data_IF_315169450174
#
_entry.id   IF_315169450174
#
_cell.length_a   1.000
_cell.length_b   1.000
_cell.length_c   1.000
_cell.angle_alpha   90.00
_cell.angle_beta   90.00
_cell.angle_gamma   90.00
#
_symmetry.space_group_name_H-M   'P 1'
#
loop_
_entity.id
_entity.type
_entity.pdbx_description
1 polymer ?
#
# COMPACT_ATOMS: atom_id res chain seq x y z
N UNK A 1 -4.63 2.31 8.28
CA UNK A 1 -6.09 1.49 8.67
C UNK A 1 -7.11 2.57 8.63
N UNK A 2 -7.91 2.82 8.08
CA UNK A 2 -9.44 4.11 8.12
C UNK A 2 -10.29 3.40 9.31
N UNK A 3 -11.05 4.04 9.62
CA UNK A 3 -11.69 3.59 10.80
C UNK A 3 -13.05 3.14 10.45
N UNK A 4 -13.75 3.79 9.39
CA UNK A 4 -14.51 3.77 8.89
C UNK A 4 -15.06 2.06 7.78
N UNK A 5 -13.70 1.49 7.45
CA UNK A 5 -13.02 0.52 6.80
C UNK A 5 -13.46 -0.69 8.07
N UNK A 6 -13.24 -0.77 9.05
CA UNK A 6 -12.88 -1.86 10.17
C UNK A 6 -14.28 -1.51 10.61
N UNK A 7 -15.32 -0.29 10.89
CA UNK A 7 -16.62 -0.65 10.52
C UNK A 7 -17.65 -1.10 9.64
N UNK A 8 -17.19 -0.72 8.79
CA UNK A 8 -17.75 -1.91 7.62
C UNK A 8 -17.37 -3.56 7.85
N UNK A 9 -16.40 -3.83 7.87
CA UNK A 9 -15.81 -5.43 8.53
C UNK A 9 -16.18 -5.76 9.29
N UNK A 10 -16.41 -4.88 10.38
CA UNK A 10 -17.60 -5.43 11.80
C UNK A 10 -18.81 -5.88 11.53
N UNK A 11 -19.09 -4.94 10.74
CA UNK A 11 -20.80 -4.89 10.46
C UNK A 11 -21.10 -6.24 10.01
N UNK A 12 -20.22 -6.19 8.80
CA UNK A 12 -20.27 -8.03 8.03
C UNK A 12 -20.12 -8.86 9.10
N UNK A 13 -19.11 -9.16 9.62
CA UNK A 13 -19.14 -10.19 10.52
C UNK A 13 -20.27 -10.48 11.57
N UNK A 14 -20.32 -9.34 12.21
CA UNK A 14 -21.79 -9.66 12.70
C UNK A 14 -22.82 -9.30 12.60
N UNK A 15 -23.07 -9.36 10.94
CA UNK A 15 -24.51 -9.13 10.06
C UNK A 15 -25.32 -8.08 11.11
N UNK A 16 -24.38 -6.98 11.26
CA UNK A 16 -25.41 -5.62 11.88
C UNK A 16 -25.87 -4.61 11.05
N UNK A 17 -27.08 -4.51 11.07
CA UNK A 17 -27.50 -3.16 10.21
C UNK A 17 -26.93 -2.21 10.71
N UNK A 18 -26.86 -1.44 8.97
CA UNK A 18 -25.34 0.02 8.96
C UNK A 18 -26.31 0.91 7.82
N UNK A 19 -26.33 2.21 8.75
CA UNK A 19 -26.18 3.43 7.37
C UNK A 19 -25.02 3.57 6.74
N UNK A 20 -24.83 3.75 5.49
CA UNK A 20 -23.72 3.97 4.99
C UNK A 20 -23.96 5.93 4.43
N UNK A 21 -23.10 6.56 5.19
CA UNK A 21 -23.14 7.59 3.97
C UNK A 21 -22.37 7.86 2.75
N UNK A 22 -22.58 8.06 1.52
CA UNK A 22 -21.98 7.96 0.75
C UNK A 22 -21.75 9.25 -0.16
N UNK A 23 -20.69 10.11 -0.03
CA UNK A 23 -20.55 11.27 -0.87
C UNK A 23 -19.85 10.83 -2.20
N UNK A 24 -20.40 11.50 -3.23
CA UNK A 24 -20.67 11.07 -4.85
C UNK A 24 -20.55 12.42 -5.38
N UNK A 25 -19.86 13.34 -6.29
CA UNK A 25 -19.66 14.23 -7.35
C UNK A 25 -20.87 13.95 -8.18
N UNK A 26 -21.96 14.65 -8.40
CA UNK A 26 -23.18 14.76 -9.28
C UNK A 26 -22.65 14.22 -10.39
N UNK A 27 -23.72 13.55 -11.17
CA UNK A 27 -23.90 12.85 -12.08
C UNK A 27 -23.16 11.64 -12.37
N UNK A 28 -22.79 11.00 -11.20
CA UNK A 28 -22.23 9.91 -11.26
C UNK A 28 -22.74 8.90 -10.38
N UNK A 29 -22.70 7.41 -11.28
CA UNK A 29 -23.89 6.09 -10.81
C UNK A 29 -23.50 5.80 -9.71
N UNK A 30 -24.57 5.89 -8.21
CA UNK A 30 -23.96 5.76 -7.17
C UNK A 30 -24.28 4.12 -7.03
N UNK A 31 -25.18 3.28 -7.72
CA UNK A 31 -25.17 1.89 -8.06
C UNK A 31 -24.16 1.15 -7.89
N UNK A 32 -22.95 1.22 -8.75
CA UNK A 32 -21.78 1.09 -9.23
C UNK A 32 -21.09 1.16 -7.69
N UNK A 33 -20.60 2.17 -7.30
CA UNK A 33 -20.43 2.08 -5.95
C UNK A 33 -20.79 1.62 -4.75
N UNK A 34 -22.00 1.82 -4.07
CA UNK A 34 -22.61 0.85 -3.41
C UNK A 34 -22.28 -0.72 -4.20
N UNK A 35 -22.11 -1.32 -4.90
CA UNK A 35 -22.23 -2.63 -5.21
C UNK A 35 -20.43 -3.36 -4.99
N UNK A 36 -19.08 -2.25 -5.28
CA UNK A 36 -18.06 -2.59 -4.94
C UNK A 36 -17.60 -2.37 -3.19
N UNK A 37 -18.89 -1.54 -2.83
CA UNK A 37 -18.67 -1.50 -1.19
C UNK A 37 -19.05 -2.82 -0.80
N UNK A 38 -20.18 -3.02 -0.93
CA UNK A 38 -20.75 -4.59 -0.79
C UNK A 38 -19.75 -5.61 -1.25
N UNK A 39 -19.21 -5.79 -2.26
CA UNK A 39 -18.72 -6.85 -2.98
C UNK A 39 -17.29 -6.44 -1.51
N UNK A 40 -16.79 -5.38 -1.93
CA UNK A 40 -15.38 -5.53 -0.93
C UNK A 40 -15.45 -5.83 0.40
N UNK A 41 -16.18 -5.51 1.09
CA UNK A 41 -16.83 -5.71 2.45
C UNK A 41 -17.28 -7.22 2.58
N UNK A 42 -17.64 -8.03 2.11
CA UNK A 42 -18.60 -8.66 2.13
C UNK A 42 -20.49 -8.62 2.68
N UNK A 43 -20.60 -7.39 2.63
CA UNK A 43 -21.78 -7.14 3.08
C UNK A 43 -22.90 -7.49 2.39
N UNK A 44 -23.98 -8.07 3.45
CA UNK A 44 -25.30 -8.19 2.97
C UNK A 44 -26.40 -7.03 2.81
N UNK A 45 -26.97 -6.94 1.46
CA UNK A 45 -27.15 -5.68 0.81
C UNK A 45 -28.59 -5.40 1.61
N UNK A 46 -29.36 -6.31 2.34
CA UNK A 46 -30.50 -6.20 2.89
C UNK A 46 -30.15 -5.57 3.96
N UNK A 47 -28.62 -5.60 4.65
CA UNK A 47 -28.81 -4.44 6.39
C UNK A 47 -27.84 -3.37 5.97
N UNK A 48 -28.36 -3.19 4.37
CA UNK A 48 -27.57 -1.50 4.35
C UNK A 48 -28.14 -0.36 3.97
N UNK A 49 -28.42 0.17 4.83
CA UNK A 49 -29.32 1.47 4.41
C UNK A 49 -28.11 2.70 3.71
N UNK A 50 -28.18 3.73 3.04
CA UNK A 50 -27.66 4.35 1.78
C UNK A 50 -27.71 5.97 2.31
N UNK A 51 -27.35 6.77 2.47
CA UNK A 51 -27.33 8.14 2.60
C UNK A 51 -26.50 8.46 1.48
N UNK A 52 -26.74 9.09 0.40
CA UNK A 52 -26.48 9.88 -1.07
C UNK A 52 -26.14 11.21 -0.34
N UNK A 53 -25.06 11.86 -0.55
CA UNK A 53 -24.72 12.62 0.22
C UNK A 53 -24.15 13.47 -1.49
N UNK A 54 -24.63 14.25 -2.18
CA UNK A 54 -24.48 15.26 -3.33
C UNK A 54 -23.20 15.86 -2.51
N UNK A 55 -22.11 16.13 -3.54
CA UNK A 55 -20.93 16.70 -3.61
C UNK A 55 -21.26 17.82 -4.70
N UNK A 56 -20.82 19.29 -4.15
CA UNK A 56 -20.67 20.18 -4.50
C UNK A 56 -19.00 20.25 -4.53
N UNK A 57 -18.45 20.33 -6.29
CA UNK A 57 -16.91 20.57 -5.59
C UNK A 57 -15.94 21.30 -5.27
N UNK A 58 -16.11 21.62 -4.19
CA UNK A 58 -15.30 21.76 -2.73
C UNK A 58 -14.84 20.28 -1.81
N UNK A 59 -13.25 20.40 -1.69
CA UNK A 59 -12.53 19.34 -1.51
C UNK A 59 -12.74 18.40 0.07
N UNK A 60 -14.06 19.39 0.60
CA UNK A 60 -15.07 18.59 1.81
C UNK A 60 -15.45 17.24 1.92
N UNK A 61 -15.36 16.10 1.05
CA UNK A 61 -16.46 15.36 1.32
C UNK A 61 -16.33 14.37 2.63
N UNK A 62 -14.76 14.68 3.03
CA UNK A 62 -14.67 13.47 4.38
C UNK A 62 -15.56 14.82 5.90
N UNK A 63 -15.50 16.09 5.30
CA UNK A 63 -16.09 16.62 6.65
C UNK A 63 -17.60 16.49 6.47
N UNK A 64 -18.03 16.82 5.18
CA UNK A 64 -19.46 17.27 5.28
C UNK A 64 -20.15 15.64 5.67
N UNK A 65 -19.67 14.18 5.30
CA UNK A 65 -20.19 12.88 5.74
C UNK A 65 -19.68 12.78 7.11
N UNK A 66 -18.66 13.08 8.03
CA UNK A 66 -17.98 12.96 9.43
C UNK A 66 -19.42 13.50 10.00
N UNK A 67 -19.94 15.17 9.66
CA UNK A 67 -20.65 15.56 10.21
C UNK A 67 -22.25 15.29 9.88
N UNK A 68 -22.36 14.96 8.59
CA UNK A 68 -23.67 14.10 8.30
C UNK A 68 -23.96 12.80 9.46
N UNK A 69 -23.18 11.90 9.61
CA UNK A 69 -23.45 11.09 10.71
C UNK A 69 -23.30 11.28 12.03
N UNK A 70 -22.89 12.34 12.51
CA UNK A 70 -22.63 12.91 13.64
C UNK A 70 -24.08 13.53 14.23
N UNK A 71 -24.58 14.28 12.75
CA UNK A 71 -26.10 15.14 13.29
C UNK A 71 -27.23 13.81 13.16
N UNK A 72 -26.85 13.03 12.67
CA UNK A 72 -27.95 11.84 12.74
C UNK A 72 -27.56 10.76 13.55
N UNK A 73 -26.76 10.38 14.46
CA UNK A 73 -26.22 9.68 15.33
C UNK A 73 -27.37 10.30 16.47
N UNK A 74 -27.95 9.32 17.45
CA UNK A 74 -28.41 9.33 18.56
C UNK A 74 -27.73 9.35 19.97
N UNK A 75 -26.86 8.69 19.85
CA UNK A 75 -25.60 8.46 20.64
C UNK A 75 -24.21 8.03 19.69
N UNK A 76 -22.80 9.08 20.19
CA UNK A 76 -21.78 9.15 19.66
C UNK A 76 -21.04 8.06 20.36
N UNK A 77 -20.13 7.26 20.22
CA UNK A 77 -19.30 6.32 20.64
C UNK A 77 -17.85 6.51 20.18
N UNK A 78 -17.15 7.76 20.45
CA UNK A 78 -15.68 7.70 20.33
C UNK A 78 -14.57 6.81 20.88
N UNK A 79 -14.17 6.00 19.82
CA UNK A 79 -12.82 5.02 19.83
C UNK A 79 -11.70 5.91 20.01
N UNK A 80 -11.26 6.64 18.96
CA UNK A 80 -9.48 7.06 18.98
C UNK A 80 -10.33 8.48 18.35
N UNK A 81 -9.58 9.66 19.07
CA UNK A 81 -9.89 10.80 18.43
C UNK A 81 -8.74 11.72 18.05
N UNK A 82 -7.91 11.93 17.12
CA UNK A 82 -6.85 12.76 17.05
C UNK A 82 -6.78 14.00 17.42
N UNK A 83 -6.24 14.38 18.36
CA UNK A 83 -6.24 15.82 19.16
C UNK A 83 -5.70 16.83 18.01
N UNK A 84 -6.54 18.04 18.43
CA UNK A 84 -6.42 18.77 17.14
C UNK A 84 -7.00 18.22 15.62
N UNK A 85 -7.94 17.39 15.40
CA UNK A 85 -8.28 16.78 14.51
C UNK A 85 -9.57 17.13 14.01
N UNK A 86 -10.38 17.03 13.06
CA UNK A 86 -11.51 17.42 12.74
C UNK A 86 -12.80 16.74 13.38
N UNK A 87 -12.54 15.64 13.84
CA UNK A 87 -13.57 15.21 14.64
C UNK A 87 -13.67 15.78 15.62
N UNK A 88 -12.72 15.62 16.49
CA UNK A 88 -12.68 16.62 17.83
C UNK A 88 -13.51 17.24 18.00
N UNK A 89 -13.53 18.66 16.97
CA UNK A 89 -14.79 19.53 16.78
C UNK A 89 -16.05 19.19 16.63
N UNK A 90 -16.02 18.34 15.56
CA UNK A 90 -17.57 17.67 15.40
C UNK A 90 -17.68 17.15 16.48
N UNK A 91 -17.53 16.16 17.60
CA UNK A 91 -18.06 15.91 18.94
C UNK A 91 -17.96 17.29 19.94
N UNK A 92 -17.12 17.90 20.13
CA UNK A 92 -17.21 19.23 20.88
C UNK A 92 -18.64 20.24 20.33
N UNK A 93 -18.84 20.17 19.46
CA UNK A 93 -20.18 20.76 18.59
C UNK A 93 -21.38 20.01 18.44
N UNK A 94 -21.46 18.68 18.64
CA UNK A 94 -22.31 18.07 19.16
C UNK A 94 -22.52 17.93 20.66
N UNK A 95 -21.75 17.63 21.63
CA UNK A 95 -22.07 17.85 22.94
C UNK A 95 -22.75 19.32 23.44
N UNK A 96 -22.23 20.66 22.94
CA UNK A 96 -22.92 21.94 23.23
C UNK A 96 -24.54 21.90 22.63
N UNK A 97 -24.49 20.78 21.55
CA UNK A 97 -26.04 20.84 20.92
C UNK A 97 -26.63 19.85 21.65
N UNK A 98 -26.08 19.26 23.27
CA UNK A 98 -26.87 18.22 23.70
C UNK A 98 -27.11 16.76 23.28
N UNK A 99 -25.90 15.97 22.08
CA UNK A 99 -26.15 14.66 21.99
C UNK A 99 -25.32 14.21 22.81
N UNK A 100 -25.95 12.90 23.09
CA UNK A 100 -25.37 12.09 23.88
C UNK A 100 -23.75 11.52 23.82
N UNK A 101 -23.23 11.25 24.07
CA UNK A 101 -21.61 10.87 24.03
C UNK A 101 -21.22 10.08 24.49
N UNK A 102 -21.42 8.44 24.63
CA UNK A 102 -20.66 8.01 25.28
C UNK A 102 -18.89 7.17 24.88
N UNK A 103 -17.93 8.49 26.36
CA UNK A 103 -16.72 7.76 26.07
C UNK A 103 -16.48 5.94 26.85
N UNK A 104 -17.42 5.26 26.91
CA UNK A 104 -16.77 4.04 27.86
C UNK A 104 -15.72 3.00 26.77
N UNK A 105 -15.56 3.50 25.77
CA UNK A 105 -14.60 2.67 24.63
C UNK A 105 -13.33 3.36 24.10
N UNK A 106 -13.06 4.60 24.70
CA UNK A 106 -12.27 5.68 24.12
C UNK A 106 -10.46 5.12 24.48
N UNK A 107 -9.88 4.72 23.43
CA UNK A 107 -8.44 4.51 23.54
C UNK A 107 -7.38 5.60 22.96
N UNK A 108 -6.63 5.79 23.67
CA UNK A 108 -5.35 7.05 23.88
C UNK A 108 -5.24 7.22 22.12
N UNK A 109 -5.25 8.16 21.12
CA UNK A 109 -4.91 8.19 20.35
C UNK A 109 -3.00 8.25 20.70
N UNK A 110 -2.37 6.73 19.66
CA UNK A 110 -0.93 6.93 20.01
C UNK A 110 -0.63 7.04 18.48
N UNK A 111 0.30 7.75 18.10
CA UNK A 111 1.43 8.07 17.17
C UNK A 111 2.20 6.36 16.80
N UNK A 112 1.82 5.43 16.74
CA UNK A 112 2.36 4.36 16.47
C UNK A 112 3.33 4.01 15.23
N UNK A 113 3.80 5.26 14.42
CA UNK A 113 4.57 4.85 13.29
C UNK A 113 5.61 4.60 13.33
N UNK A 114 6.33 4.65 14.69
CA UNK A 114 7.82 4.38 14.79
C UNK A 114 8.29 2.89 14.61
N UNK A 115 7.49 2.11 15.04
CA UNK A 115 7.82 0.60 15.05
C UNK A 115 7.68 -0.04 13.60
N UNK A 116 7.87 0.58 12.47
CA UNK A 116 7.85 -0.03 11.26
C UNK A 116 9.19 0.60 10.44
N UNK A 117 10.16 1.43 11.04
CA UNK A 117 11.28 1.92 10.45
C UNK A 117 11.89 0.47 11.21
N UNK A 118 12.99 0.20 9.36
CA UNK A 118 13.95 -0.49 9.35
C UNK A 118 14.80 0.32 9.54
N UNK A 119 15.91 0.06 10.43
CA UNK A 119 17.35 0.72 10.13
C UNK A 119 18.50 -0.55 10.22
N UNK A 120 19.37 0.03 8.84
CA UNK A 120 20.69 -1.23 8.34
C UNK A 120 21.57 -0.15 8.43
N UNK A 121 22.43 -1.00 9.59
CA UNK A 121 23.78 -0.70 9.81
C UNK A 121 25.00 -0.67 8.90
N UNK A 122 25.67 -0.08 7.94
CA UNK A 122 26.33 -0.82 6.86
C UNK A 122 27.46 -1.74 7.12
N UNK A 123 27.76 -1.81 8.71
CA UNK A 123 28.63 -3.00 9.10
C UNK A 123 27.99 -4.37 8.83
N UNK A 124 26.65 -4.07 8.81
CA UNK A 124 25.75 -5.33 9.37
C UNK A 124 25.56 -5.68 7.44
N UNK A 125 25.98 -5.33 6.15
CA UNK A 125 25.79 -5.92 5.09
C UNK A 125 26.65 -6.53 4.53
N UNK A 126 25.49 -7.43 3.85
CA UNK A 126 26.47 -9.09 3.52
C UNK A 126 27.13 -7.97 1.95
N UNK A 127 28.33 -7.49 2.06
CA UNK A 127 28.67 -7.07 0.63
C UNK A 127 29.22 -8.36 -0.48
N UNK A 128 29.52 -9.55 -0.06
CA UNK A 128 29.35 -10.36 -1.40
C UNK A 128 28.32 -10.18 -1.99
N UNK A 129 26.64 -9.66 -1.60
CA UNK A 129 25.69 -10.21 -2.13
C UNK A 129 25.63 -9.23 -3.34
N UNK A 130 26.45 -8.07 -3.67
CA UNK A 130 26.57 -6.82 -4.58
C UNK A 130 27.15 -8.03 -5.71
N UNK A 131 28.16 -9.02 -5.57
CA UNK A 131 29.23 -9.28 -6.41
C UNK A 131 28.04 -10.37 -7.40
N UNK A 132 27.67 -11.06 -6.11
CA UNK A 132 26.48 -11.91 -6.70
C UNK A 132 25.30 -11.37 -7.58
N UNK A 133 24.57 -10.46 -7.13
CA UNK A 133 23.44 -9.95 -8.09
C UNK A 133 23.82 -8.54 -8.66
N UNK A 134 25.20 -8.45 -9.36
CA UNK A 134 25.55 -7.09 -9.83
C UNK A 134 24.90 -7.46 -11.46
N UNK A 135 24.67 -8.31 -12.15
CA UNK A 135 23.84 -8.18 -13.16
C UNK A 135 22.43 -8.62 -12.94
N UNK A 136 22.05 -8.42 -12.08
CA UNK A 136 20.62 -7.80 -11.63
C UNK A 136 19.28 -7.11 -11.63
N UNK A 137 18.43 -7.03 -12.09
CA UNK A 137 17.49 -6.08 -11.87
C UNK A 137 16.37 -6.87 -10.46
N UNK A 138 16.45 -5.43 -9.76
CA UNK A 138 15.86 -6.12 -8.06
C UNK A 138 14.38 -4.88 -8.16
N UNK A 139 13.07 -6.18 -7.84
CA UNK A 139 12.31 -5.68 -7.68
C UNK A 139 11.80 -5.41 -5.69
N UNK A 140 12.00 -4.38 -5.45
CA UNK A 140 12.01 -4.74 -3.88
C UNK A 140 10.65 -4.42 -3.55
N UNK A 141 10.24 -4.92 -2.16
CA UNK A 141 9.15 -5.35 -1.56
C UNK A 141 9.13 -4.12 -0.60
N UNK A 142 8.06 -3.66 0.03
CA UNK A 142 7.50 -3.21 1.53
C UNK A 142 6.13 -3.38 2.29
N UNK A 143 6.16 -2.87 3.37
CA UNK A 143 5.09 -2.97 4.07
C UNK A 143 3.88 -2.21 3.76
N UNK A 144 2.57 -2.83 3.63
CA UNK A 144 1.36 -1.66 2.80
C UNK A 144 0.75 -1.34 4.23
N UNK A 145 0.23 -0.36 4.53
CA UNK A 145 -1.02 0.22 5.38
C UNK A 145 -2.01 0.00 5.30
N UNK A 146 -2.07 -1.00 3.87
CA UNK A 146 -3.82 -1.13 3.26
C UNK A 146 -3.53 -2.73 2.34
N UNK A 147 -4.88 -3.15 2.05
CA UNK A 147 -4.75 -4.55 1.13
C UNK A 147 -4.07 -4.21 0.32
N UNK A 148 -3.34 -5.51 -0.07
CA UNK A 148 -2.60 -5.83 -1.41
C UNK A 148 -3.26 -5.24 -3.05
N UNK A 149 -2.82 -5.40 -3.86
CA UNK A 149 -2.95 -5.52 -4.93
C UNK A 149 -4.45 -6.87 -5.45
N UNK A 150 -5.78 -6.99 -5.15
CA UNK A 150 -6.41 -7.96 -6.04
C UNK A 150 -7.06 -8.30 -4.83
N UNK A 151 -6.56 -7.75 -3.45
CA UNK A 151 -7.43 -8.32 -2.02
C UNK A 151 -8.74 -7.34 -2.24
N UNK A 152 -9.44 -7.78 -1.40
CA UNK A 152 -10.74 -7.49 -0.69
C UNK A 152 -9.99 -6.88 0.70
N UNK A 153 -11.17 -5.62 0.70
CA UNK A 153 -11.31 -5.31 1.96
C UNK A 153 -11.36 -6.18 3.69
N UNK A 154 -12.30 -7.07 2.71
CA UNK A 154 -12.75 -8.08 3.76
C UNK A 154 -11.52 -9.24 4.30
N UNK A 155 -10.76 -9.48 3.13
CA UNK A 155 -9.75 -10.10 3.91
C UNK A 155 -8.49 -9.64 4.08
N UNK A 156 -7.88 -8.21 3.98
CA UNK A 156 -7.34 -7.34 4.45
C UNK A 156 -7.35 -7.48 5.89
N UNK A 157 -9.37 -6.86 6.53
CA UNK A 157 -9.51 -6.57 7.94
C UNK A 157 -9.38 -8.11 8.66
N UNK A 158 -9.97 -8.89 7.98
CA UNK A 158 -9.74 -10.61 8.68
C UNK A 158 -8.58 -11.16 9.01
N UNK A 159 -7.65 -10.82 8.09
CA UNK A 159 -5.83 -11.50 8.45
C UNK A 159 -5.29 -10.39 9.42
N UNK A 160 -5.79 -8.78 9.37
CA UNK A 160 -5.44 -7.78 10.71
C UNK A 160 -5.82 -8.24 11.73
N UNK A 161 -6.92 -8.90 11.97
CA UNK A 161 -7.66 -9.24 12.97
C UNK A 161 -7.01 -10.13 13.74
N UNK A 162 -7.22 -11.58 12.90
CA UNK A 162 -6.29 -12.73 13.23
C UNK A 162 -5.05 -12.64 13.38
N UNK A 163 -4.18 -11.54 13.32
CA UNK A 163 -2.81 -11.78 13.70
C UNK A 163 -2.52 -11.44 15.10
N UNK A 164 -1.66 -12.36 15.50
CA UNK A 164 -1.36 -11.98 16.87
C UNK A 164 0.00 -10.93 17.10
N UNK A 165 0.92 -11.33 16.65
CA UNK A 165 2.11 -10.71 17.40
C UNK A 165 2.48 -9.66 16.13
N UNK A 166 2.47 -10.41 15.05
CA UNK A 166 3.22 -9.59 13.49
C UNK A 166 2.36 -9.26 12.26
N UNK A 167 2.70 -8.10 12.06
CA UNK A 167 1.75 -7.13 10.93
C UNK A 167 1.85 -8.09 9.94
N UNK A 168 0.22 -8.56 9.17
CA UNK A 168 -0.13 -9.42 8.05
C UNK A 168 0.74 -8.37 6.64
N UNK A 169 1.12 -7.86 6.87
CA UNK A 169 1.02 -7.13 5.32
C UNK A 169 2.85 -5.98 5.26
N UNK A 170 3.81 -6.87 6.36
CA UNK A 170 5.00 -6.43 6.29
C UNK A 170 6.01 -6.41 4.74
N UNK A 171 7.00 -6.52 4.45
CA UNK A 171 7.95 -6.16 3.40
C UNK A 171 7.86 -7.53 3.28
N UNK A 172 8.63 -9.11 4.26
CA UNK A 172 8.50 -10.06 4.09
C UNK A 172 7.36 -10.86 4.04
N UNK A 173 6.05 -10.62 4.52
CA UNK A 173 4.95 -11.28 3.87
C UNK A 173 4.53 -10.94 2.50
N UNK A 174 4.74 -9.35 2.29
CA UNK A 174 4.62 -8.70 0.90
C UNK A 174 5.50 -9.86 -0.02
N UNK A 175 6.80 -10.09 0.24
CA UNK A 175 7.28 -11.34 -0.78
C UNK A 175 6.92 -12.81 -0.78
N UNK A 176 6.97 -12.94 0.51
CA UNK A 176 6.03 -14.15 0.86
C UNK A 176 4.73 -14.65 -0.49
N UNK A 177 3.90 -13.52 -0.19
CA UNK A 177 2.68 -13.46 -0.82
C UNK A 177 2.93 -13.58 -2.35
N UNK A 178 4.37 -12.97 -2.79
CA UNK A 178 4.50 -12.87 -4.05
C UNK A 178 4.83 -13.86 -5.35
N UNK A 179 5.39 -14.56 -4.20
CA UNK A 179 6.55 -16.14 -4.35
C UNK A 179 5.62 -17.20 -4.67
N UNK A 180 4.35 -17.14 -3.70
CA UNK A 180 3.52 -18.37 -3.31
C UNK A 180 2.43 -17.74 -4.87
N UNK A 181 1.80 -16.57 -4.93
CA UNK A 181 0.89 -16.42 -6.30
C UNK A 181 1.96 -16.88 -7.59
N UNK A 182 3.47 -16.67 -7.20
CA UNK A 182 4.33 -16.42 -8.62
C UNK A 182 4.10 -15.60 -9.44
N UNK A 183 3.52 -14.19 -9.05
CA UNK A 183 3.09 -13.19 -9.73
C UNK A 183 3.31 -11.66 -8.83
N UNK A 184 4.07 -10.77 -9.39
CA UNK A 184 3.89 -9.73 -9.63
C UNK A 184 2.93 -8.70 -9.84
N UNK A 185 2.20 -8.06 -8.73
CA UNK A 185 1.28 -7.11 -9.68
C UNK A 185 1.36 -5.38 -9.25
N UNK A 186 1.46 -4.86 -10.93
CA UNK A 186 1.36 -3.54 -10.05
C UNK A 186 0.99 -2.87 -9.35
N UNK A 187 1.11 -1.69 -8.75
CA UNK A 187 1.09 -0.86 -8.67
C UNK A 187 0.59 0.87 -9.40
N UNK A 188 -0.80 1.40 -9.07
CA UNK A 188 -1.07 2.08 -9.91
C UNK A 188 -0.70 3.94 -8.92
N UNK A 189 -0.10 3.59 -7.52
CA UNK A 189 0.10 4.57 -6.72
C UNK A 189 1.51 5.31 -6.99
N UNK A 190 1.51 6.42 -7.31
CA UNK A 190 2.63 7.70 -7.51
C UNK A 190 2.99 7.98 -8.79
N UNK A 191 2.45 6.98 -9.89
CA UNK A 191 2.36 6.66 -11.51
C UNK A 191 1.77 7.99 -11.80
N UNK A 192 2.27 8.73 -12.79
CA UNK A 192 1.43 9.75 -13.70
C UNK A 192 0.72 9.17 -14.56
N UNK A 193 -0.78 10.05 -14.28
CA UNK A 193 -2.35 8.84 -14.75
C UNK A 193 -2.41 7.67 -14.41
N UNK A 194 -1.77 7.01 -13.63
CA UNK A 194 -2.22 5.94 -12.70
C UNK A 194 -1.80 4.37 -14.02
N UNK A 195 -0.84 4.33 -14.57
CA UNK A 195 -0.19 3.56 -14.88
C UNK A 195 0.28 2.40 -14.02
N UNK A 196 -0.35 1.09 -14.27
CA UNK A 196 0.02 -0.31 -13.73
C UNK A 196 1.41 -0.44 -13.99
N UNK A 197 2.03 -0.43 -13.18
CA UNK A 197 3.58 -0.28 -13.13
C UNK A 197 4.07 -1.16 -12.17
N UNK A 198 5.10 -2.26 -12.39
CA UNK A 198 6.41 -2.69 -11.78
C UNK A 198 7.39 -2.34 -11.52
N UNK A 199 8.05 -1.83 -10.68
CA UNK A 199 9.40 -1.21 -10.59
C UNK A 199 10.18 -1.92 -10.23
N UNK A 200 11.65 -1.68 -10.75
CA UNK A 200 12.64 -2.61 -10.80
C UNK A 200 14.37 -1.60 -10.90
N UNK A 201 14.71 -2.22 -9.58
CA UNK A 201 16.35 -1.11 -9.71
C UNK A 201 17.44 -2.21 -10.08
N UNK A 202 18.26 -1.18 -11.01
CA UNK A 202 19.72 -1.94 -11.42
C UNK A 202 20.65 -1.78 -10.28
N UNK A 203 20.33 -1.16 -9.01
CA UNK A 203 21.23 -1.00 -8.57
C UNK A 203 21.45 -2.32 -7.48
N UNK A 204 23.00 -2.50 -7.19
CA UNK A 204 23.17 -3.86 -6.57
C UNK A 204 22.85 -3.83 -4.68
N UNK A 205 22.34 -4.03 -4.05
CA UNK A 205 21.75 -4.41 -2.86
C UNK A 205 22.55 -3.33 -2.03
N UNK A 206 23.42 -3.18 -1.88
CA UNK A 206 23.95 -2.69 -0.82
C UNK A 206 24.20 -0.92 -1.17
N UNK A 207 24.05 -0.92 -2.21
CA UNK A 207 23.63 0.56 -3.33
C UNK A 207 22.31 0.89 -2.72
N UNK A 208 21.21 0.04 -2.82
CA UNK A 208 19.91 0.68 -2.67
C UNK A 208 19.60 0.63 -1.15
N UNK A 209 20.28 -0.03 -0.13
CA UNK A 209 20.29 0.61 1.33
C UNK A 209 20.30 2.02 1.56
N UNK A 210 20.56 2.56 0.58
CA UNK A 210 20.73 4.50 0.52
C UNK A 210 19.27 4.98 0.82
N UNK A 211 18.62 4.03 -0.39
CA UNK A 211 17.38 4.50 -0.80
C UNK A 211 15.81 3.48 -0.03
N UNK A 212 16.51 2.91 1.34
CA UNK A 212 15.44 2.09 2.46
C UNK A 212 15.24 3.67 3.32
N UNK A 213 14.64 4.24 2.82
CA UNK A 213 14.09 5.95 4.02
C UNK A 213 12.78 5.65 4.52
N UNK A 214 12.67 5.92 5.87
CA UNK A 214 11.40 6.65 5.71
C UNK A 214 10.79 7.55 5.33
N UNK A 215 9.49 7.24 5.17
CA UNK A 215 8.45 8.55 4.39
C UNK A 215 7.70 9.15 5.47
N UNK A 216 7.91 9.89 6.34
CA UNK A 216 7.03 10.23 7.88
C UNK A 216 5.74 11.07 6.94
N UNK A 217 5.65 11.47 6.11
CA UNK A 217 4.15 11.91 5.17
C UNK A 217 3.36 10.67 5.08
N UNK A 218 3.67 9.45 4.58
CA UNK A 218 3.29 8.24 4.02
C UNK A 218 3.10 7.19 5.57
N UNK A 219 3.75 7.44 6.51
CA UNK A 219 3.89 6.53 7.41
C UNK A 219 4.65 5.29 6.49
N UNK A 220 5.48 5.28 5.62
CA UNK A 220 6.48 3.94 5.07
C UNK A 220 7.62 4.18 5.06
N UNK A 221 8.10 2.86 4.81
CA UNK A 221 9.11 2.73 4.28
C UNK A 221 9.35 3.37 2.47
N UNK A 222 10.31 3.61 2.13
CA UNK A 222 10.29 3.36 0.61
C UNK A 222 10.71 2.50 0.08
N UNK A 223 11.06 1.96 0.54
CA UNK A 223 11.20 -0.02 0.03
C UNK A 223 11.81 -0.59 1.12
N UNK A 224 12.27 -1.81 1.76
CA UNK A 224 12.64 -2.74 2.58
C UNK A 224 13.11 -3.49 2.26
N UNK A 225 14.38 -4.20 2.87
CA UNK A 225 15.31 -5.05 2.85
C UNK A 225 14.64 -6.45 2.17
N UNK A 226 13.48 -6.32 1.33
CA UNK A 226 13.42 -7.51 0.74
C UNK A 226 12.96 -7.85 -0.41
N UNK A 227 13.43 -8.42 -1.68
CA UNK A 227 13.66 -8.33 -3.09
C UNK A 227 13.55 -9.54 -3.15
N UNK A 228 12.84 -9.27 -4.95
CA UNK A 228 13.17 -10.46 -6.40
C UNK A 228 13.66 -9.87 -6.97
N UNK A 229 15.04 -10.70 -7.44
CA UNK A 229 16.02 -10.05 -8.33
C UNK A 229 15.88 -10.92 -9.97
N UNK A 230 15.48 -10.60 -10.69
CA UNK A 230 15.71 -11.34 -11.93
C UNK A 230 16.69 -11.07 -12.55
N UNK A 231 17.70 -11.61 -13.69
CA UNK A 231 18.88 -11.54 -14.49
C UNK A 231 18.35 -10.74 -15.62
N UNK A 232 19.38 -9.72 -15.66
CA UNK A 232 18.90 -8.50 -16.64
C UNK A 232 19.15 -9.25 -18.43
N UNK A 233 19.84 -10.27 -18.66
CA UNK A 233 19.68 -10.91 -19.79
C UNK A 233 17.99 -11.43 -20.27
N UNK A 234 17.34 -11.86 -19.31
CA UNK A 234 15.89 -12.07 -19.20
C UNK A 234 15.20 -10.90 -19.61
N UNK A 235 14.95 -9.87 -18.90
CA UNK A 235 15.29 -8.34 -18.64
C UNK A 235 13.90 -8.19 -19.80
N UNK A 236 14.47 -8.16 -20.80
CA UNK A 236 14.04 -7.91 -22.12
C UNK A 236 12.98 -8.20 -22.20
N UNK A 237 13.37 -10.26 -22.13
CA UNK A 237 12.31 -11.22 -22.59
C UNK A 237 10.53 -11.04 -21.92
N UNK A 238 10.46 -10.36 -20.68
CA UNK A 238 9.39 -10.07 -19.86
C UNK A 238 9.63 -8.65 -19.68
N UNK A 239 9.94 -7.75 -20.52
CA UNK A 239 9.11 -6.93 -21.35
C UNK A 239 9.59 -5.25 -20.06
N UNK A 240 10.64 -5.69 -19.65
CA UNK A 240 11.52 -4.48 -18.81
C UNK A 240 12.05 -3.48 -19.15
N UNK A 241 11.59 -2.16 -19.48
CA UNK A 241 12.13 -1.21 -19.80
C UNK A 241 12.69 -0.18 -18.40
N UNK A 242 13.92 0.25 -19.54
CA UNK A 242 14.85 1.23 -18.48
C UNK A 242 13.67 2.73 -18.50
N UNK A 243 13.67 3.48 -17.30
CA UNK A 243 13.53 4.63 -17.02
C UNK A 243 14.03 5.58 -17.34
N UNK A 244 13.72 6.75 -18.40
CA UNK A 244 14.23 7.94 -18.71
C UNK A 244 13.49 8.90 -17.97
N UNK A 245 14.53 9.95 -17.72
CA UNK A 245 14.74 11.09 -17.29
C UNK A 245 14.46 12.52 -17.99
N UNK A 246 13.51 13.54 -17.68
CA UNK A 246 13.14 14.75 -18.19
C UNK A 246 12.65 15.63 -17.77
N UNK A 247 12.97 16.75 -18.04
CA UNK A 247 11.36 17.86 -17.97
C UNK A 247 10.39 17.71 -17.80
N UNK A 248 9.43 17.88 -16.87
CA UNK A 248 7.48 17.47 -16.97
C UNK A 248 7.29 17.67 -18.40
N UNK A 249 7.67 18.82 -18.90
CA UNK A 249 6.99 19.07 -20.39
C UNK A 249 7.49 18.41 -21.34
N UNK A 250 8.54 17.50 -21.64
CA UNK A 250 9.00 16.59 -22.36
C UNK A 250 7.55 15.40 -22.47
N UNK A 251 6.83 15.21 -21.70
CA UNK A 251 5.62 14.11 -21.33
C UNK A 251 4.90 14.23 -22.35
N UNK A 252 4.28 15.50 -22.66
CA UNK A 252 3.23 15.97 -23.64
C UNK A 252 3.68 15.63 -25.16
N UNK A 253 5.23 15.16 -25.22
CA UNK A 253 5.78 15.18 -26.84
C UNK A 253 5.77 13.76 -26.81
N UNK A 254 5.77 12.97 -25.86
CA UNK A 254 6.40 11.64 -25.70
C UNK A 254 5.26 10.78 -26.50
N UNK A 255 5.47 9.71 -27.08
CA UNK A 255 4.75 8.83 -28.05
C UNK A 255 3.78 8.04 -26.84
N UNK A 256 2.67 7.23 -26.76
CA UNK A 256 1.65 6.84 -26.27
C UNK A 256 2.34 5.72 -24.98
N UNK A 257 2.86 4.96 -26.04
CA UNK A 257 3.89 3.60 -25.67
C UNK A 257 5.29 4.14 -24.85
N UNK A 258 5.47 5.05 -25.39
CA UNK A 258 7.17 5.69 -23.65
C UNK A 258 6.34 5.91 -22.64
N UNK A 259 5.45 6.77 -22.65
CA UNK A 259 4.86 8.17 -21.40
C UNK A 259 4.87 6.75 -20.08
N UNK A 260 4.20 5.71 -19.96
CA UNK A 260 4.77 4.76 -18.68
C UNK A 260 6.14 4.54 -18.24
N UNK A 261 7.15 4.98 -19.28
CA UNK A 261 8.64 5.04 -18.61
C UNK A 261 9.42 6.09 -18.80
N UNK A 262 8.45 7.15 -18.70
CA UNK A 262 9.11 8.64 -18.13
C UNK A 262 8.86 8.74 -16.93
N UNK A 263 9.91 9.41 -16.41
CA UNK A 263 9.90 10.21 -15.00
C UNK A 263 10.38 11.16 -15.01
N UNK A 264 9.58 12.47 -14.80
CA UNK A 264 10.08 14.11 -14.47
C UNK A 264 11.19 14.01 -13.30
N UNK A 265 12.22 14.31 -14.10
CA UNK A 265 13.18 15.62 -12.75
C UNK A 265 12.35 17.05 -11.99
N UNK A 266 12.19 16.67 -10.97
CA UNK A 266 11.07 17.34 -10.06
C UNK A 266 11.97 18.55 -9.22
N UNK A 267 11.67 19.30 -8.40
CA UNK A 267 12.26 20.17 -7.46
C UNK A 267 12.71 19.70 -6.45
N UNK A 268 11.79 18.72 -6.26
CA UNK A 268 11.10 18.01 -4.87
C UNK A 268 11.97 16.48 -4.18
N UNK A 269 12.23 16.22 -6.16
CA UNK A 269 12.46 14.60 -5.16
C UNK A 269 13.68 14.40 -6.52
N UNK A 270 14.88 13.56 -6.43
CA UNK A 270 16.29 13.38 -7.51
C UNK A 270 15.55 11.85 -7.58
N UNK A 271 14.81 11.02 -8.50
CA UNK A 271 14.51 9.63 -8.67
C UNK A 271 15.59 8.93 -9.40
N UNK A 272 16.52 9.55 -10.27
CA UNK A 272 17.60 9.28 -11.14
C UNK A 272 18.64 8.61 -10.33
N UNK A 273 18.80 8.52 -8.77
CA UNK A 273 19.51 7.23 -7.68
C UNK A 273 19.44 5.71 -7.87
N UNK A 274 17.96 5.88 -8.31
CA UNK A 274 17.09 4.44 -8.22
C UNK A 274 17.19 3.42 -9.29
N UNK A 275 17.88 3.99 -10.66
CA UNK A 275 18.23 3.61 -11.81
C UNK A 275 17.32 2.83 -12.15
N UNK A 276 15.88 3.05 -12.21
CA UNK A 276 14.47 2.43 -12.42
C UNK A 276 14.21 1.40 -13.80
N UNK A 277 13.88 0.63 -13.56
CA UNK A 277 13.34 -0.19 -14.96
C UNK A 277 11.74 -0.51 -14.62
N UNK A 278 10.71 -0.25 -15.55
CA UNK A 278 9.58 -0.41 -15.34
C UNK A 278 8.52 -2.30 -16.46
N UNK A 279 7.79 -2.40 -15.38
CA UNK A 279 7.13 -3.43 -16.64
C UNK A 279 5.52 -2.54 -16.14
N UNK A 280 4.70 -2.83 -17.44
CA UNK A 280 3.64 -2.34 -17.26
C UNK A 280 2.91 -3.77 -17.65
N UNK A 281 1.82 -3.82 -16.37
CA UNK A 281 0.90 -5.04 -16.22
C UNK A 281 1.65 -5.71 -15.07
N UNK A 282 0.92 -7.10 -14.76
CA UNK A 282 1.16 -8.15 -13.92
C UNK A 282 2.85 -8.82 -14.58
N UNK A 283 3.75 -9.46 -13.89
CA UNK A 283 4.94 -9.95 -14.46
C UNK A 283 4.56 -11.62 -13.54
N UNK A 284 4.07 -12.41 -14.31
CA UNK A 284 4.51 -13.48 -14.36
C UNK A 284 5.56 -14.42 -13.92
N UNK A 285 5.80 -14.49 -12.83
CA UNK A 285 7.31 -15.08 -12.32
C UNK A 285 7.44 -16.76 -12.57
N UNK A 286 6.71 -17.50 -12.94
CA UNK A 286 6.76 -19.28 -13.32
C UNK A 286 6.92 -18.89 -14.67
N UNK A 287 7.26 -17.86 -15.36
CA UNK A 287 7.54 -18.08 -16.66
C UNK A 287 9.14 -17.72 -16.82
N UNK A 288 9.83 -17.30 -15.85
CA UNK A 288 10.85 -16.90 -15.15
C UNK A 288 12.04 -18.23 -14.32
N UNK A 289 12.90 -18.62 -15.75
CA UNK A 289 13.56 -19.36 -15.15
C UNK A 289 14.32 -19.61 -13.92
N UNK A 290 14.06 -20.87 -12.96
CA UNK A 290 14.87 -19.98 -11.65
C UNK A 290 16.31 -19.72 -11.58
N UNK A 291 16.56 -20.51 -12.17
CA UNK A 291 18.24 -19.99 -12.18
C UNK A 291 18.61 -18.61 -12.81
N UNK A 292 17.77 -17.98 -13.35
CA UNK A 292 17.29 -16.13 -13.64
C UNK A 292 16.56 -15.63 -12.70
N UNK A 293 16.60 -16.36 -11.87
CA UNK A 293 15.85 -15.54 -10.39
C UNK A 293 16.47 -15.47 -8.92
N UNK A 294 16.40 -14.74 -8.53
CA UNK A 294 16.91 -14.65 -6.86
C UNK A 294 16.21 -14.30 -5.91
N UNK A 295 16.37 -14.32 -4.52
CA UNK A 295 15.53 -13.57 -3.46
C UNK A 295 16.78 -13.04 -2.62
N UNK A 296 16.32 -12.10 -2.08
CA UNK A 296 16.35 -11.42 -1.19
C UNK A 296 15.66 -10.99 0.10
N UNK A 297 16.32 -11.35 1.50
CA UNK A 297 15.80 -11.26 2.81
C UNK A 297 17.05 -10.54 3.63
N UNK A 298 16.27 -9.85 4.47
CA UNK A 298 16.50 -8.73 5.29
C UNK A 298 17.77 -9.82 6.51
N UNK A 299 17.10 -10.90 7.18
CA UNK A 299 18.41 -11.59 7.54
C UNK A 299 18.70 -13.33 7.59
N UNK A 300 19.91 -13.74 7.38
CA UNK A 300 19.56 -15.39 7.47
C UNK A 300 18.89 -15.93 8.23
N UNK A 301 17.76 -15.63 9.37
CA UNK A 301 16.89 -15.99 10.13
C UNK A 301 15.93 -15.89 9.47
N UNK A 302 15.65 -15.23 8.07
CA UNK A 302 14.47 -15.56 7.46
C UNK A 302 14.67 -16.35 6.26
N UNK A 303 16.10 -16.99 5.82
CA UNK A 303 16.03 -17.84 4.59
C UNK A 303 14.88 -19.37 4.70
N UNK A 304 15.07 -19.57 6.21
CA UNK A 304 14.20 -21.07 6.12
C UNK A 304 12.89 -20.26 5.75
N UNK A 305 12.40 -19.60 6.24
CA UNK A 305 10.83 -19.18 6.07
C UNK A 305 10.53 -18.46 4.46
N UNK A 306 11.48 -18.34 3.78
CA UNK A 306 11.44 -18.23 2.48
C UNK A 306 11.51 -19.94 1.49
N UNK A 307 12.64 -20.36 1.78
CA UNK A 307 12.64 -21.69 1.55
C UNK A 307 11.38 -22.69 1.43
N UNK A 308 10.41 -22.38 2.10
CA UNK A 308 9.88 -23.11 2.12
C UNK A 308 8.18 -22.72 1.05
N UNK A 309 8.49 -21.83 0.17
CA UNK A 309 7.60 -21.23 -1.06
C UNK A 309 8.79 -20.77 -2.33
N UNK A 310 9.93 -21.28 -1.92
CA UNK A 310 10.64 -20.96 -3.23
C UNK A 310 12.34 -21.92 -2.94
N UNK A 311 12.64 -22.41 -4.12
CA UNK A 311 13.37 -23.33 -3.94
C UNK A 311 14.83 -22.98 -4.95
N UNK A 312 14.87 -21.61 -5.56
CA UNK A 312 16.08 -20.67 -5.95
C UNK A 312 17.24 -20.52 -5.29
N UNK A 313 17.69 -19.30 -5.61
CA UNK A 313 19.00 -18.54 -4.56
C UNK A 313 18.25 -17.89 -3.75
N UNK A 314 18.80 -18.04 -2.70
CA UNK A 314 18.13 -16.97 -1.52
C UNK A 314 19.18 -16.40 -0.87
N UNK A 315 19.26 -14.73 -0.76
CA UNK A 315 20.04 -14.43 0.25
C UNK A 315 20.34 -13.34 0.58
N UNK A 316 20.41 -13.00 2.45
CA UNK A 316 20.27 -12.05 2.86
C UNK A 316 21.02 -11.06 3.20
N UNK A 317 20.27 -9.74 3.03
CA UNK A 317 21.02 -8.63 2.86
C UNK A 317 21.79 -8.06 4.11
N UNK A 318 21.84 -8.65 5.20
CA UNK A 318 22.66 -8.62 6.12
C UNK A 318 23.57 -9.96 6.77
N UNK A 319 23.87 -9.78 7.66
CA UNK A 319 24.95 -11.01 7.82
C UNK A 319 24.30 -11.93 9.00
#
# INVERSE_FOLDING_TARGET
MKSWEMVLFLASITKANQTIYLPIEGGVNSDKFKNEIIRQFRLEAVLCEWVIMNNTADNNCDQIRDGGIIDDADIIYPVSIRPGGNLEKLIETARRRGKEINNDFIVEYRNTAHHCRINISKENINLKIDDLLDDYLIHWTKATNSRWPGESYFEYYNSVLNSRSVYPRSGLHTLKRILTEQKIRPSVRHYRKGWPAVAFSSLAPGGAVGLMKWRARYREMTIEPYGIAIHKDYADTIGLRKVFYGNPEMYEYLEDNDKPYFQSIGTKGHWTPEREYRHIGDIDLSLVPSDRMAVIVFTPEELDLIRQVFDGHIHSLCK
#
